data_IF_096247382592
#
_entry.id   IF_096247382592
#
_cell.length_a   1.000
_cell.length_b   1.000
_cell.length_c   1.000
_cell.angle_alpha   90.00
_cell.angle_beta   90.00
_cell.angle_gamma   90.00
#
_symmetry.space_group_name_H-M   'P 1'
#
loop_
_entity.id
_entity.type
_entity.pdbx_description
1 polymer ?
#
# COMPACT_ATOMS: atom_id res chain seq x y z
N UNK A 1 10.82 14.50 5.43
CA UNK A 1 10.46 13.17 5.27
C UNK A 1 11.61 11.62 5.40
N UNK A 2 11.49 10.92 6.77
CA UNK A 2 12.50 9.84 6.65
C UNK A 2 11.58 8.69 5.75
N UNK A 3 12.54 7.89 5.21
CA UNK A 3 11.90 6.70 4.36
C UNK A 3 10.51 5.68 5.16
N UNK A 4 10.87 5.80 6.91
CA UNK A 4 9.95 5.06 7.54
C UNK A 4 8.56 6.30 7.64
N UNK A 5 8.90 7.67 7.83
CA UNK A 5 7.68 8.74 7.47
C UNK A 5 6.87 8.63 6.33
N UNK A 6 7.91 7.68 5.12
CA UNK A 6 7.11 7.75 3.48
C UNK A 6 6.40 6.50 3.56
N UNK A 7 6.94 5.65 4.36
CA UNK A 7 5.98 4.31 4.20
C UNK A 7 4.85 4.20 5.38
N UNK A 8 4.62 5.29 6.05
CA UNK A 8 3.43 5.02 7.20
C UNK A 8 2.80 5.91 6.76
N UNK A 9 3.18 7.39 5.95
CA UNK A 9 2.02 7.60 4.83
C UNK A 9 1.28 6.77 4.10
N UNK A 10 2.49 6.00 3.70
CA UNK A 10 1.89 5.29 2.01
C UNK A 10 1.03 4.49 2.35
N UNK A 11 0.85 4.15 3.94
CA UNK A 11 0.18 2.80 4.21
C UNK A 11 -1.03 4.09 5.06
N UNK A 12 -1.27 4.84 5.29
CA UNK A 12 -2.85 5.92 5.74
C UNK A 12 -3.16 6.15 4.33
N UNK A 13 -2.68 6.43 3.23
CA UNK A 13 -3.17 6.50 2.08
C UNK A 13 -4.19 5.03 1.81
N UNK A 14 -3.56 4.10 1.69
CA UNK A 14 -3.89 2.78 1.68
C UNK A 14 -5.34 2.72 2.26
N UNK A 15 -5.41 2.87 3.30
CA UNK A 15 -6.22 2.77 4.19
C UNK A 15 -7.70 3.77 3.76
N UNK A 16 -7.31 4.88 3.26
CA UNK A 16 -8.23 6.21 3.53
C UNK A 16 -9.17 6.09 2.18
N UNK A 17 -9.02 5.46 1.41
CA UNK A 17 -9.71 5.46 0.22
C UNK A 17 -10.66 4.25 -1.02
N UNK A 18 -10.33 3.48 -0.03
CA UNK A 18 -10.78 1.99 -0.64
C UNK A 18 -12.55 1.85 -0.90
N UNK A 19 -12.96 2.90 -0.34
CA UNK A 19 -14.73 2.64 -0.49
C UNK A 19 -14.76 3.41 -1.75
N UNK A 20 -14.04 3.90 -2.58
CA UNK A 20 -14.85 4.90 -4.04
C UNK A 20 -14.24 3.59 -5.12
N UNK A 21 -13.27 2.95 -4.88
CA UNK A 21 -13.06 1.91 -6.04
C UNK A 21 -14.58 0.78 -5.46
N UNK A 22 -14.66 0.30 -4.72
CA UNK A 22 -16.67 0.31 -4.84
C UNK A 22 -17.29 0.21 -5.60
N UNK A 23 -17.20 1.68 -5.97
CA UNK A 23 -18.29 2.57 -6.90
C UNK A 23 -17.72 2.96 -8.24
N UNK A 24 -16.07 2.61 -8.29
CA UNK A 24 -15.72 3.31 -9.77
C UNK A 24 -16.18 2.97 -11.20
N UNK A 25 -16.85 1.72 -10.39
CA UNK A 25 -17.65 1.03 -12.24
C UNK A 25 -18.84 1.49 -12.07
N UNK A 26 -19.80 1.70 -11.15
CA UNK A 26 -21.12 2.45 -10.97
C UNK A 26 -21.29 4.07 -11.25
N UNK A 27 -20.04 4.48 -10.91
CA UNK A 27 -20.34 6.34 -10.97
C UNK A 27 -19.12 7.27 -11.40
N UNK A 28 -19.03 8.14 -12.28
CA UNK A 28 -17.47 8.85 -12.92
C UNK A 28 -17.22 9.71 -11.45
N UNK A 29 -17.83 10.18 -11.25
CA UNK A 29 -17.21 10.84 -10.22
C UNK A 29 -16.39 9.85 -8.89
N UNK A 30 -17.12 8.63 -8.86
CA UNK A 30 -16.31 7.41 -7.34
C UNK A 30 -14.91 7.22 -8.46
N UNK A 31 -15.13 6.99 -10.08
CA UNK A 31 -13.69 6.36 -10.62
C UNK A 31 -12.70 7.67 -10.79
N UNK A 32 -13.13 9.47 -10.44
CA UNK A 32 -12.54 10.58 -10.60
C UNK A 32 -11.62 10.33 -9.07
N UNK A 33 -12.31 10.17 -8.11
CA UNK A 33 -11.70 10.26 -6.78
C UNK A 33 -11.19 8.59 -7.19
N UNK A 34 -11.03 7.79 -7.00
CA UNK A 34 -10.70 6.30 -6.97
C UNK A 34 -9.06 6.38 -7.81
N UNK A 35 -8.99 7.04 -9.33
CA UNK A 35 -7.94 7.22 -10.18
C UNK A 35 -7.33 8.34 -9.76
N UNK A 36 -7.72 9.87 -9.02
CA UNK A 36 -7.05 10.92 -8.60
C UNK A 36 -6.33 10.14 -7.17
N UNK A 37 -6.70 9.68 -6.56
CA UNK A 37 -5.98 9.27 -5.66
C UNK A 37 -5.02 8.24 -5.67
N UNK A 38 -5.59 7.37 -6.36
CA UNK A 38 -4.35 6.67 -6.85
C UNK A 38 -2.98 6.62 -7.56
N UNK A 39 -3.30 7.73 -8.46
CA UNK A 39 -2.24 9.00 -8.82
C UNK A 39 -1.41 9.20 -7.89
N UNK A 40 -2.31 10.31 -6.61
CA UNK A 40 -1.43 10.97 -6.06
C UNK A 40 -0.31 9.89 -5.15
N UNK A 41 -1.10 8.62 -4.88
CA UNK A 41 -0.46 7.17 -4.06
C UNK A 41 1.09 7.28 -4.85
N UNK A 42 0.70 6.83 -6.18
CA UNK A 42 1.91 6.68 -7.34
C UNK A 42 2.87 7.72 -7.27
N UNK A 43 2.57 9.14 -7.20
CA UNK A 43 3.67 10.16 -7.00
C UNK A 43 4.13 9.89 -6.28
N UNK A 44 3.46 9.66 -4.72
CA UNK A 44 3.68 10.28 -3.53
C UNK A 44 5.27 8.40 -3.10
N UNK A 45 4.62 7.25 -3.79
CA UNK A 45 5.79 6.58 -3.65
C UNK A 45 6.83 6.60 -4.07
N UNK A 46 6.64 7.05 -5.58
CA UNK A 46 8.17 7.49 -6.56
C UNK A 46 9.23 8.73 -6.06
N UNK A 47 8.61 9.31 -4.88
CA UNK A 47 9.60 10.35 -3.90
C UNK A 47 10.61 8.89 -2.98
N UNK A 48 10.66 8.04 -3.12
CA UNK A 48 11.05 6.88 -2.23
C UNK A 48 12.18 6.52 -2.74
N UNK A 49 13.30 6.52 -2.71
CA UNK A 49 14.79 6.11 -3.44
C UNK A 49 15.10 4.60 -3.80
N UNK A 50 14.64 4.14 -2.28
CA UNK A 50 14.16 2.52 -2.05
C UNK A 50 13.37 1.73 -3.27
N UNK A 51 13.54 1.35 -4.45
CA UNK A 51 12.82 0.58 -5.42
C UNK A 51 11.99 -0.51 -5.28
N UNK A 52 12.69 -1.09 -3.95
CA UNK A 52 11.81 -2.93 -3.78
C UNK A 52 11.14 -1.79 -2.59
N UNK A 53 11.19 -0.95 -1.91
CA UNK A 53 10.01 -0.36 -0.96
C UNK A 53 9.20 0.46 -1.84
N UNK A 54 9.07 0.99 -2.58
CA UNK A 54 8.27 1.29 -3.39
C UNK A 54 7.32 0.08 -4.25
N UNK A 55 8.37 -0.67 -4.94
CA UNK A 55 7.57 -2.03 -5.46
C UNK A 55 6.66 -2.52 -4.77
N UNK A 56 6.91 -2.74 -3.26
CA UNK A 56 5.97 -3.51 -2.34
C UNK A 56 5.17 -2.91 -1.89
N UNK A 57 5.21 -1.40 -1.72
CA UNK A 57 3.91 -0.82 -1.77
C UNK A 57 2.92 -0.18 -2.71
N UNK A 58 3.75 -0.45 -3.66
CA UNK A 58 2.51 -0.72 -5.19
C UNK A 58 1.85 -2.12 -4.82
N UNK A 59 2.26 -3.42 -4.35
CA UNK A 59 1.43 -4.40 -4.79
C UNK A 59 0.65 -4.06 -3.51
N UNK A 60 0.63 -3.95 -2.29
CA UNK A 60 -0.11 -3.87 -1.04
C UNK A 60 -1.09 -2.76 -1.98
N UNK A 61 -1.15 -1.73 -2.73
CA UNK A 61 -2.35 -0.51 -2.93
C UNK A 61 -2.86 -2.01 -4.33
N UNK A 62 -2.47 -2.47 -5.22
CA UNK A 62 -3.13 -3.21 -5.93
C UNK A 62 -4.11 -4.51 -5.21
N UNK A 63 -4.00 -4.68 -4.29
CA UNK A 63 -4.20 -5.95 -3.07
C UNK A 63 -5.69 -4.98 -3.06
N UNK A 64 -5.45 -3.92 -1.96
CA UNK A 64 -6.41 -3.22 -1.49
C UNK A 64 -7.48 -2.82 -2.29
N UNK A 65 -7.04 -1.83 -3.65
CA UNK A 65 -7.69 -0.82 -4.01
C UNK A 65 -8.81 -1.99 -4.73
N UNK A 66 -9.02 -3.51 -5.45
CA UNK A 66 -9.73 -4.29 -5.96
C UNK A 66 -10.25 -5.09 -4.92
N UNK A 67 -10.29 -4.94 -3.37
CA UNK A 67 -10.95 -6.20 -2.43
C UNK A 67 -11.17 -5.40 -1.35
N UNK A 68 -11.17 -4.43 -1.09
CA UNK A 68 -11.81 -3.88 0.69
C UNK A 68 -12.72 -4.46 1.55
N UNK A 69 -13.35 -4.85 0.72
CA UNK A 69 -14.66 -5.58 1.06
C UNK A 69 -15.38 -6.89 0.89
N UNK A 70 -14.41 -8.20 0.59
CA UNK A 70 -14.15 -9.16 0.56
C UNK A 70 -14.42 -9.86 1.44
N UNK A 71 -14.91 -10.74 2.66
CA UNK A 71 -15.25 -11.70 3.61
C UNK A 71 -14.12 -12.55 3.16
N UNK A 72 -13.45 -12.96 1.61
CA UNK A 72 -12.63 -13.59 1.10
C UNK A 72 -10.88 -13.46 2.30
N UNK A 73 -11.02 -14.65 2.75
CA UNK A 73 -9.62 -15.00 4.22
C UNK A 73 -8.64 -14.64 3.34
N UNK A 74 -8.16 -15.99 1.98
CA UNK A 74 -7.51 -15.42 0.95
C UNK A 74 -6.27 -14.09 0.90
N UNK A 75 -7.58 -13.38 0.49
CA UNK A 75 -7.14 -11.94 0.02
C UNK A 75 -6.66 -10.99 1.56
N UNK A 76 -7.35 -11.29 2.82
CA UNK A 76 -6.88 -11.15 4.06
C UNK A 76 -5.49 -11.46 4.51
N UNK A 77 -4.97 -12.80 4.19
CA UNK A 77 -3.82 -13.10 4.48
C UNK A 77 -2.88 -13.02 3.02
N UNK A 78 -3.24 -12.89 2.15
CA UNK A 78 -2.23 -11.74 1.12
C UNK A 78 -1.51 -10.47 1.49
N UNK A 79 -3.12 -9.84 2.03
CA UNK A 79 -2.63 -8.41 2.60
C UNK A 79 -1.52 -8.24 3.77
N UNK A 80 -1.56 -8.98 4.88
CA UNK A 80 -0.92 -9.25 5.83
C UNK A 80 0.46 -9.60 5.80
N UNK A 81 0.57 -10.12 4.58
CA UNK A 81 1.67 -11.29 4.76
C UNK A 81 2.58 -10.20 3.88
N UNK A 82 1.95 -9.17 2.81
CA UNK A 82 2.86 -8.35 2.31
C UNK A 82 3.16 -7.23 3.04
N UNK A 83 2.05 -6.85 3.95
CA UNK A 83 2.46 -6.28 4.95
C UNK A 83 3.52 -6.59 5.98
N UNK A 84 3.49 -7.28 6.41
CA UNK A 84 4.94 -8.02 7.14
C UNK A 84 6.40 -7.89 6.05
N UNK A 85 6.15 -8.63 5.27
CA UNK A 85 7.10 -8.47 4.18
C UNK A 85 7.95 -7.01 4.47
N UNK A 86 7.17 -6.12 3.71
CA UNK A 86 7.16 -4.85 3.95
C UNK A 86 8.05 -4.27 5.01
N UNK A 87 7.72 -4.62 6.35
CA UNK A 87 7.76 -3.83 7.57
C UNK A 87 9.08 -4.59 7.93
N UNK A 88 9.81 -5.88 7.71
CA UNK A 88 10.93 -6.92 7.55
C UNK A 88 11.99 -6.34 6.56
N UNK A 89 11.59 -5.32 5.30
CA UNK A 89 12.26 -4.81 4.62
C UNK A 89 12.63 -3.58 5.27
N UNK A 90 12.07 -3.22 5.99
CA UNK A 90 12.35 -1.60 6.10
C UNK A 90 12.80 -1.34 7.69
N UNK A 91 13.16 -2.60 8.32
CA UNK A 91 13.73 -3.07 9.37
C UNK A 91 14.26 -4.11 9.20
N UNK A 92 15.54 -3.94 8.93
CA UNK A 92 16.74 -5.21 8.48
C UNK A 92 16.65 -5.52 10.38
N UNK A 93 16.47 -6.51 10.41
CA UNK A 93 16.39 -6.92 11.71
C UNK A 93 18.03 -6.93 12.08
N UNK A 94 18.71 -6.06 12.94
CA UNK A 94 19.77 -6.13 13.77
C UNK A 94 19.82 -7.78 14.00
N UNK A 95 20.46 -8.59 12.96
CA UNK A 95 20.83 -9.84 13.32
C UNK A 95 22.78 -9.39 13.77
N UNK A 96 22.48 -8.93 15.13
CA UNK A 96 24.02 -8.88 16.03
C UNK A 96 24.53 -10.22 15.44
N UNK A 97 25.91 -10.30 14.74
CA UNK A 97 26.52 -11.24 14.41
C UNK A 97 27.51 -10.80 16.09
N UNK A 98 27.01 -11.57 16.88
CA UNK A 98 27.73 -11.93 17.74
C UNK A 98 28.58 -12.84 17.46
N UNK A 99 29.95 -12.21 17.52
CA UNK A 99 31.04 -12.95 17.22
C UNK A 99 31.76 -14.11 18.36
#
# INVERSE_FOLDING_TARGET
>A
MTTMDKVEKALQMINEHDWWWAWAEYCGDARDKAYGHMRAFVEFIAEISDVTIASTLRELWEVTAHKAWTDDKEKKAKYESIRVELMATIFPSEIKIAA
#
